data_IF_541549871379
#
_entry.id   IF_541549871379
#
_cell.length_a   1.000
_cell.length_b   1.000
_cell.length_c   1.000
_cell.angle_alpha   90.00
_cell.angle_beta   90.00
_cell.angle_gamma   90.00
#
_symmetry.space_group_name_H-M   'P 1'
#
loop_
_entity.id
_entity.type
_entity.pdbx_description
1 polymer ?
#
# COMPACT_ATOMS: atom_id res chain seq x y z
N UNK A 1 4.43 -14.43 18.15
CA UNK A 1 3.30 -13.70 17.70
C UNK A 1 3.27 -13.93 16.19
N UNK A 2 2.05 -14.14 15.49
CA UNK A 2 1.78 -14.14 13.91
C UNK A 2 2.33 -13.04 13.38
N UNK A 3 3.13 -12.39 12.75
CA UNK A 3 3.54 -11.25 11.96
C UNK A 3 3.20 -11.10 10.59
N UNK A 4 1.78 -10.72 10.59
CA UNK A 4 1.18 -10.68 9.04
C UNK A 4 1.97 -9.22 8.72
N UNK A 5 2.38 -9.43 7.31
CA UNK A 5 2.92 -8.12 7.01
C UNK A 5 1.83 -7.87 5.65
N UNK A 6 1.42 -6.80 5.68
CA UNK A 6 0.78 -6.12 4.37
C UNK A 6 0.90 -4.88 4.01
N UNK A 7 2.21 -4.88 3.41
CA UNK A 7 2.63 -3.79 3.15
C UNK A 7 1.61 -2.63 2.15
N UNK A 8 2.04 -1.67 2.61
CA UNK A 8 1.16 -0.41 1.79
C UNK A 8 2.32 0.75 1.45
N UNK A 9 2.25 0.61 -0.02
CA UNK A 9 3.04 1.79 -0.57
C UNK A 9 2.18 3.44 0.01
N UNK A 10 3.04 4.33 0.61
CA UNK A 10 2.76 5.27 0.89
C UNK A 10 3.21 7.02 0.26
N UNK A 11 2.37 7.46 -1.00
CA UNK A 11 2.34 8.66 -1.64
C UNK A 11 2.14 9.89 -0.43
N UNK A 12 3.11 10.55 -0.93
CA UNK A 12 2.73 12.47 -0.35
C UNK A 12 2.26 13.27 -1.56
N UNK A 13 2.19 14.54 -0.94
CA UNK A 13 1.56 15.21 -1.89
C UNK A 13 2.28 16.71 -1.21
N UNK A 14 2.52 17.95 -1.48
CA UNK A 14 2.21 18.86 -0.91
C UNK A 14 1.39 19.96 -2.16
N UNK A 15 0.23 20.69 -1.23
CA UNK A 15 -0.47 21.38 -1.85
C UNK A 15 0.14 22.78 -2.60
N UNK A 16 0.35 22.68 -3.81
CA UNK A 16 1.54 23.67 -4.36
C UNK A 16 0.78 25.11 -5.04
N UNK A 17 -0.90 24.95 -5.58
CA UNK A 17 -1.35 26.07 -5.42
C UNK A 17 -2.63 26.00 -4.49
N UNK A 18 -2.18 26.08 -3.26
CA UNK A 18 -3.01 26.30 -1.73
C UNK A 18 -4.23 26.15 -2.14
N UNK A 19 -5.11 25.39 -2.80
CA UNK A 19 -6.23 25.22 -2.87
C UNK A 19 -7.19 24.65 -1.76
N UNK A 20 -6.27 23.27 -1.28
CA UNK A 20 -6.67 22.44 -0.19
C UNK A 20 -7.40 20.60 -0.85
N UNK A 21 -7.34 20.94 -1.75
CA UNK A 21 -7.58 19.80 -3.11
C UNK A 21 -6.76 18.99 -2.90
N UNK A 22 -6.35 17.75 -3.06
CA UNK A 22 -5.13 16.70 -3.41
C UNK A 22 -5.12 16.22 -5.36
N UNK A 23 -4.96 17.09 -5.67
CA UNK A 23 -4.89 17.64 -7.52
C UNK A 23 -3.50 17.61 -7.70
N UNK A 24 -2.97 17.96 -6.92
CA UNK A 24 -0.88 18.21 -7.10
C UNK A 24 -0.25 17.27 -7.49
N UNK A 25 0.77 16.94 -7.36
CA UNK A 25 1.72 15.58 -7.79
C UNK A 25 2.08 14.70 -6.72
N UNK A 26 1.82 13.64 -6.86
CA UNK A 26 2.11 12.54 -5.48
C UNK A 26 2.89 12.24 -6.08
N UNK A 27 4.17 12.18 -4.91
CA UNK A 27 5.41 11.79 -4.89
C UNK A 27 5.03 10.47 -4.08
N UNK A 28 5.77 9.02 -4.81
CA UNK A 28 5.99 7.71 -3.55
C UNK A 28 6.86 7.91 -2.91
N UNK A 29 6.63 7.54 -1.23
CA UNK A 29 7.98 7.33 -0.47
C UNK A 29 8.37 5.95 -0.71
N UNK A 30 9.78 6.13 -1.25
CA UNK A 30 10.43 4.59 -1.53
C UNK A 30 10.94 3.86 -0.55
N UNK A 31 10.41 3.02 -0.68
CA UNK A 31 10.87 1.49 0.36
C UNK A 31 11.72 0.64 -0.65
N UNK A 32 12.67 -0.20 0.32
CA UNK A 32 13.54 -1.74 0.19
C UNK A 32 12.87 -2.20 -1.30
N UNK A 33 11.53 -2.28 -1.88
CA UNK A 33 11.40 -2.90 -3.08
C UNK A 33 11.39 -1.71 -4.09
N UNK A 34 11.39 -0.76 -4.00
CA UNK A 34 11.42 0.37 -5.21
C UNK A 34 12.38 -0.22 -6.42
N UNK A 35 13.05 -0.60 -5.90
CA UNK A 35 14.13 -0.79 -7.49
C UNK A 35 14.23 -2.29 -7.36
N UNK A 36 13.10 -2.94 -6.86
CA UNK A 36 13.41 -4.62 -6.81
C UNK A 36 12.61 -5.10 -8.31
N UNK A 37 13.34 -5.69 -9.26
CA UNK A 37 12.82 -6.15 -10.58
C UNK A 37 11.65 -6.35 -11.02
N UNK A 38 10.99 -7.01 -9.85
CA UNK A 38 9.44 -7.41 -9.91
C UNK A 38 8.63 -6.65 -9.21
N UNK A 39 8.85 -5.50 -8.83
CA UNK A 39 8.11 -4.12 -8.21
C UNK A 39 7.96 -3.62 -10.14
N UNK A 40 6.24 -3.24 -10.06
CA UNK A 40 5.70 -2.56 -11.35
C UNK A 40 5.49 -1.15 -11.04
N UNK A 41 6.16 -0.34 -11.74
CA UNK A 41 5.48 1.18 -10.95
C UNK A 41 4.58 1.72 -12.61
N UNK A 42 3.27 2.70 -12.26
CA UNK A 42 2.61 2.58 -13.03
C UNK A 42 1.84 1.37 -13.00
N UNK A 43 1.39 0.83 -12.60
CA UNK A 43 0.68 -0.53 -12.52
C UNK A 43 -0.55 -0.17 -12.39
N UNK A 44 -1.37 -0.36 -12.88
CA UNK A 44 -3.44 -0.15 -12.77
C UNK A 44 -4.06 -1.83 -13.26
N UNK A 45 -4.96 -1.98 -12.09
CA UNK A 45 -5.92 -2.67 -11.68
C UNK A 45 -7.07 -2.05 -11.90
N UNK A 46 -8.29 -2.97 -12.34
CA UNK A 46 -9.21 -2.75 -12.12
C UNK A 46 -10.10 -3.77 -10.91
N UNK A 47 -10.58 -3.81 -10.46
CA UNK A 47 -11.84 -4.32 -9.68
C UNK A 47 -13.18 -4.19 -9.82
N UNK A 48 -13.64 -5.39 -10.16
CA UNK A 48 -15.28 -5.73 -10.30
C UNK A 48 -15.76 -6.49 -9.02
N UNK A 49 -16.73 -6.38 -8.52
CA UNK A 49 -17.35 -6.70 -7.25
C UNK A 49 -18.29 -7.55 -8.09
N UNK A 50 -18.57 -8.85 -7.29
CA UNK A 50 -19.01 -10.22 -7.43
C UNK A 50 -20.18 -10.53 -6.89
N UNK A 51 -21.01 -11.30 -7.13
CA UNK A 51 -22.61 -11.22 -5.96
C UNK A 51 -22.32 -11.86 -5.11
N UNK A 52 -21.06 -12.88 -4.58
CA UNK A 52 -20.49 -13.68 -3.17
C UNK A 52 -19.82 -12.69 -2.68
N UNK A 53 -19.57 -11.84 -2.80
CA UNK A 53 -18.85 -10.54 -2.00
C UNK A 53 -17.30 -10.60 -2.02
N UNK A 54 -16.90 -11.45 -3.15
CA UNK A 54 -15.81 -11.60 -3.94
C UNK A 54 -15.39 -10.08 -5.19
N UNK A 55 -14.17 -10.16 -5.44
CA UNK A 55 -13.77 -9.26 -6.16
C UNK A 55 -13.17 -9.82 -7.40
N UNK A 56 -13.19 -10.05 -8.45
CA UNK A 56 -12.60 -10.09 -9.56
C UNK A 56 -11.92 -8.79 -10.15
N UNK A 57 -10.58 -9.40 -10.53
CA UNK A 57 -9.48 -8.17 -11.22
C UNK A 57 -8.27 -8.20 -12.20
N UNK A 58 -8.82 -7.26 -13.07
CA UNK A 58 -7.53 -7.24 -14.12
C UNK A 58 -6.79 -6.41 -13.97
N UNK A 59 -5.86 -6.01 -14.75
CA UNK A 59 -4.80 -5.66 -14.41
C UNK A 59 -3.98 -4.68 -16.11
N UNK A 60 -3.29 -3.69 -16.39
CA UNK A 60 -2.81 -3.04 -17.75
C UNK A 60 -1.86 -3.64 -17.87
N UNK A 61 -0.99 -5.22 -17.95
CA UNK A 61 -0.38 -6.07 -18.01
C UNK A 61 -0.86 -7.43 -18.77
N UNK A 62 -2.38 -7.85 -18.43
CA UNK A 62 -2.96 -8.87 -19.00
C UNK A 62 -3.05 -9.87 -18.03
N UNK A 63 -2.77 -9.63 -16.79
CA UNK A 63 -3.30 -10.37 -15.69
C UNK A 63 -4.63 -10.25 -15.38
N UNK A 64 -5.80 -11.35 -15.05
CA UNK A 64 -6.54 -11.75 -14.01
C UNK A 64 -6.83 -12.06 -12.84
N UNK A 65 -7.63 -12.08 -12.31
CA UNK A 65 -7.89 -13.25 -11.13
C UNK A 65 -9.17 -13.10 -10.20
N UNK A 66 -9.18 -13.35 -9.37
CA UNK A 66 -10.50 -13.14 -7.98
C UNK A 66 -9.62 -12.86 -6.75
N UNK A 67 -9.89 -12.17 -5.79
CA UNK A 67 -9.88 -12.25 -4.80
C UNK A 67 -11.38 -12.86 -3.80
N UNK A 68 -11.06 -14.11 -3.64
CA UNK A 68 -12.33 -14.93 -3.18
C UNK A 68 -12.52 -14.37 -1.70
N UNK A 69 -14.29 -14.19 -1.38
CA UNK A 69 -14.48 -13.52 -0.09
C UNK A 69 -14.56 -15.15 1.13
N UNK A 70 -13.58 -14.61 1.75
CA UNK A 70 -13.77 -15.87 3.11
C UNK A 70 -14.43 -15.99 3.82
N UNK A 71 -15.42 -17.06 4.50
CA UNK A 71 -16.13 -17.13 5.08
C UNK A 71 -16.25 -16.51 6.82
N UNK A 72 -14.48 -16.33 7.06
CA UNK A 72 -14.05 -16.33 8.35
C UNK A 72 -14.31 -14.99 8.50
N UNK A 73 -14.31 -14.11 7.12
CA UNK A 73 -14.46 -12.66 6.89
C UNK A 73 -16.03 -12.07 7.55
N UNK A 74 -15.95 -11.31 8.59
CA UNK A 74 -17.53 -10.98 8.86
C UNK A 74 -18.22 -9.92 7.30
N UNK A 75 -17.53 -9.04 6.81
CA UNK A 75 -18.10 -8.34 5.85
C UNK A 75 -18.82 -8.88 4.90
N UNK A 76 -19.77 -8.73 4.23
CA UNK A 76 -20.66 -9.32 3.16
C UNK A 76 -19.56 -9.35 1.72
N UNK A 77 -19.05 -8.35 1.64
CA UNK A 77 -18.55 -7.71 0.32
C UNK A 77 -17.13 -7.15 0.48
N UNK A 78 -15.93 -7.53 0.07
CA UNK A 78 -14.95 -6.43 0.11
C UNK A 78 -15.39 -5.12 -0.50
N UNK A 79 -15.89 -4.79 -1.43
CA UNK A 79 -16.36 -3.36 -1.89
C UNK A 79 -17.35 -2.89 -1.00
N UNK A 80 -17.13 -1.74 -0.21
CA UNK A 80 -18.17 -0.95 -0.01
C UNK A 80 -19.44 -1.32 -0.12
N UNK A 81 -20.60 -1.24 0.48
CA UNK A 81 -21.98 -0.61 -0.17
C UNK A 81 -22.06 0.46 -0.10
N UNK A 82 -21.11 1.79 0.23
CA UNK A 82 -21.67 3.27 -0.12
C UNK A 82 -20.97 3.45 -1.42
N UNK A 83 -20.09 2.73 -1.87
CA UNK A 83 -19.32 2.57 -3.05
C UNK A 83 -20.17 2.15 -4.11
N UNK A 84 -20.46 2.89 -4.98
CA UNK A 84 -21.24 2.52 -6.12
C UNK A 84 -21.20 1.54 -7.15
N UNK A 85 -21.32 0.20 -7.77
CA UNK A 85 -20.71 -0.81 -8.00
C UNK A 85 -20.44 -0.66 -9.21
N UNK A 86 -19.39 0.47 -9.37
CA UNK A 86 -19.03 0.32 -10.78
C UNK A 86 -16.95 -0.23 -10.78
N UNK A 87 -16.76 -0.28 -11.87
CA UNK A 87 -14.94 -1.09 -11.62
C UNK A 87 -14.19 -0.05 -11.03
N UNK A 88 -13.55 0.03 -9.87
CA UNK A 88 -13.03 -0.08 -8.85
C UNK A 88 -11.54 0.21 -9.40
N UNK A 89 -11.35 1.07 -10.06
CA UNK A 89 -9.80 1.51 -10.88
C UNK A 89 -8.45 2.02 -9.81
N UNK A 90 -7.47 1.41 -9.79
CA UNK A 90 -6.69 1.95 -8.99
C UNK A 90 -5.49 1.96 -9.72
N UNK A 91 -4.58 2.76 -9.71
CA UNK A 91 -2.97 3.41 -10.36
C UNK A 91 -2.29 3.67 -8.68
N UNK A 92 -1.35 2.92 -9.48
CA UNK A 92 0.04 3.11 -8.22
C UNK A 92 0.98 1.91 -8.72
N UNK A 93 1.84 1.60 -7.48
CA UNK A 93 3.23 0.76 -7.42
C UNK A 93 2.60 -0.90 -6.77
N UNK A 94 2.94 -1.36 -7.61
CA UNK A 94 2.97 -2.88 -7.58
C UNK A 94 3.72 -3.26 -6.96
N UNK A 95 4.20 -4.08 -6.11
CA UNK A 95 5.46 -4.71 -4.94
C UNK A 95 5.02 -6.24 -5.33
N UNK A 96 6.59 -6.85 -5.18
CA UNK A 96 6.29 -8.02 -5.76
C UNK A 96 5.62 -8.83 -4.82
N UNK A 97 4.60 -9.72 -4.66
CA UNK A 97 4.01 -11.23 -3.63
C UNK A 97 4.97 -10.81 -3.05
N UNK A 98 4.74 -10.96 -1.41
CA UNK A 98 5.36 -11.35 0.04
C UNK A 98 4.61 -12.42 0.61
N UNK A 99 3.70 -13.07 -0.07
CA UNK A 99 3.12 -14.75 1.02
C UNK A 99 4.16 -15.69 -0.03
N UNK A 100 4.38 -16.30 1.68
CA UNK A 100 5.81 -17.66 1.39
C UNK A 100 4.93 -18.73 2.54
N UNK A 101 5.28 -19.92 1.72
CA UNK A 101 4.80 -20.83 2.36
C UNK A 101 6.17 -21.38 3.20
N UNK A 102 5.78 -21.64 4.73
CA UNK A 102 7.12 -21.79 5.96
C UNK A 102 6.29 -22.81 6.62
N UNK A 103 7.05 -24.43 6.98
CA UNK A 103 6.32 -25.05 8.17
C UNK A 103 5.19 -25.40 8.24
N UNK A 104 4.71 -25.57 6.56
CA UNK A 104 3.41 -25.35 5.98
C UNK A 104 2.45 -24.79 6.06
N UNK A 105 2.57 -23.41 6.41
CA UNK A 105 1.55 -22.10 7.15
C UNK A 105 1.85 -21.32 6.00
N UNK A 106 1.31 -20.46 5.18
CA UNK A 106 1.05 -19.18 4.54
C UNK A 106 1.31 -18.06 5.53
N UNK A 107 2.85 -17.54 5.14
CA UNK A 107 2.66 -16.10 6.10
C UNK A 107 2.91 -15.07 5.12
N UNK A 108 2.52 -13.92 5.31
CA UNK A 108 2.91 -12.48 4.36
C UNK A 108 4.37 -12.01 5.46
N UNK A 109 5.20 -11.82 4.61
CA UNK A 109 6.51 -11.88 4.90
C UNK A 109 6.54 -9.95 5.22
N UNK A 110 7.26 -9.42 5.91
CA UNK A 110 8.42 -8.14 6.00
C UNK A 110 9.14 -7.60 5.03
N UNK A 111 8.56 -6.58 4.62
CA UNK A 111 9.88 -6.00 3.53
C UNK A 111 10.59 -5.12 4.85
N UNK A 112 12.05 -4.66 4.02
CA UNK A 112 12.83 -4.37 4.75
C UNK A 112 13.16 -3.08 5.39
N UNK A 113 12.38 -2.00 5.11
CA UNK A 113 12.07 -0.85 5.23
C UNK A 113 10.45 -0.25 4.43
N UNK A 114 10.26 1.25 5.06
CA UNK A 114 9.18 1.70 3.67
C UNK A 114 8.01 1.96 3.73
N UNK A 115 7.63 0.50 4.40
CA UNK A 115 5.64 0.39 3.96
C UNK A 115 5.13 0.68 5.36
N UNK A 116 3.91 1.11 4.66
CA UNK A 116 2.74 1.22 5.93
C UNK A 116 2.39 -0.35 6.45
N UNK A 117 2.05 -0.52 7.42
CA UNK A 117 1.46 -2.12 7.96
C UNK A 117 2.34 -3.20 7.30
N UNK A 118 3.56 -3.12 7.53
CA UNK A 118 4.66 -3.49 7.58
C UNK A 118 5.55 -3.90 8.99
N UNK A 119 5.74 -5.62 8.76
CA UNK A 119 6.48 -5.21 10.48
C UNK A 119 7.50 -5.95 10.29
N UNK A 120 8.84 -4.58 9.57
CA UNK A 120 9.80 -4.44 9.42
C UNK A 120 10.57 -4.09 10.81
N UNK A 121 11.99 -4.81 11.05
CA UNK A 121 12.94 -4.34 11.90
C UNK A 121 13.53 -2.89 11.70
N UNK A 122 13.48 -2.06 10.78
CA UNK A 122 14.09 -1.12 10.54
C UNK A 122 13.22 -0.02 11.11
N UNK A 123 12.02 0.17 10.42
CA UNK A 123 11.74 1.35 10.31
C UNK A 123 10.06 1.39 11.46
N UNK A 124 10.00 0.22 12.25
CA UNK A 124 8.70 0.12 12.57
C UNK A 124 8.94 0.63 13.98
N UNK A 125 8.41 1.00 15.06
CA UNK A 125 8.53 1.05 16.63
C UNK A 125 7.37 0.89 16.94
N UNK A 126 6.82 -0.28 18.15
CA UNK A 126 5.96 -0.34 18.75
C UNK A 126 5.09 -0.67 17.53
N UNK A 127 3.74 -0.17 17.65
CA UNK A 127 2.76 -0.67 16.24
C UNK A 127 2.98 -0.14 15.15
N UNK A 128 4.35 1.33 15.00
CA UNK A 128 3.97 2.39 13.93
C UNK A 128 4.75 1.96 13.30
N UNK A 129 4.73 2.34 11.43
CA UNK A 129 5.49 1.93 10.51
C UNK A 129 5.93 3.75 10.57
N UNK A 130 7.52 3.97 10.90
CA UNK A 130 7.72 5.55 10.56
C UNK A 130 8.68 5.81 9.19
N UNK A 131 8.20 6.51 8.10
CA UNK A 131 8.45 6.86 7.23
C UNK A 131 9.59 7.81 7.30
N UNK A 132 9.82 8.61 6.24
CA UNK A 132 10.61 9.71 6.45
C UNK A 132 10.15 10.36 4.55
N UNK A 133 9.89 11.97 5.10
CA UNK A 133 9.48 12.34 3.77
C UNK A 133 10.66 12.47 2.82
N UNK A 134 11.78 12.58 3.17
CA UNK A 134 12.85 12.70 2.11
C UNK A 134 13.35 11.32 1.14
N UNK A 135 12.38 10.52 1.60
CA UNK A 135 11.98 9.24 0.52
C UNK A 135 11.44 9.55 -0.25
N UNK A 136 10.71 10.47 -0.59
CA UNK A 136 9.60 11.48 -1.63
C UNK A 136 10.71 10.69 -2.86
N UNK A 137 10.08 10.48 -4.07
CA UNK A 137 10.45 10.40 -5.24
C UNK A 137 9.64 10.82 -6.25
N UNK A 138 10.64 11.45 -6.95
CA UNK A 138 9.55 11.61 -8.83
C UNK A 138 9.29 10.28 -9.59
N UNK A 139 8.57 10.74 -10.69
CA UNK A 139 8.34 9.51 -11.59
C UNK A 139 9.50 8.75 -12.04
N UNK A 140 11.02 9.59 -12.14
CA UNK A 140 12.09 8.91 -12.89
C UNK A 140 12.75 8.48 -11.77
N UNK A 141 12.27 8.63 -10.47
CA UNK A 141 13.01 8.42 -8.83
C UNK A 141 13.95 8.63 -8.31
N UNK A 142 14.42 10.22 -8.90
CA UNK A 142 15.10 11.38 -8.19
C UNK A 142 14.60 11.51 -7.26
N UNK A 143 15.03 12.17 -6.04
CA UNK A 143 14.44 12.90 -5.14
C UNK A 143 13.95 13.74 -5.06
N UNK A 144 12.57 14.08 -4.40
CA UNK A 144 11.10 15.11 -4.79
C UNK A 144 11.72 16.36 -3.90
N UNK A 145 12.93 16.15 -3.08
CA UNK A 145 13.01 17.36 -2.16
C UNK A 145 11.89 18.36 -1.91
N UNK A 146 10.51 17.57 -0.97
CA UNK A 146 9.82 18.22 -0.43
C UNK A 146 9.71 19.03 0.67
N UNK A 147 9.50 20.49 0.44
CA UNK A 147 9.40 21.17 1.70
C UNK A 147 8.49 20.86 2.84
N UNK A 148 7.41 20.82 2.44
CA UNK A 148 6.24 19.92 3.83
C UNK A 148 5.42 19.02 2.99
N UNK A 149 4.87 18.32 2.98
CA UNK A 149 3.73 17.39 3.15
C UNK A 149 2.33 17.90 3.11
N UNK A 150 1.31 17.71 2.88
CA UNK A 150 -0.29 18.38 3.22
C UNK A 150 -1.21 17.72 3.11
N UNK A 151 -1.23 16.09 1.87
CA UNK A 151 -1.96 15.12 2.18
C UNK A 151 -0.84 13.80 1.99
N UNK A 152 -1.95 12.74 2.57
CA UNK A 152 -1.21 11.59 2.53
C UNK A 152 -1.99 10.53 1.52
N UNK A 153 -1.43 9.47 0.86
CA UNK A 153 -2.20 8.66 0.56
C UNK A 153 -1.40 7.00 0.88
N UNK A 154 -2.36 5.97 1.23
CA UNK A 154 -1.97 4.88 0.74
C UNK A 154 -2.66 3.70 0.51
N UNK A 155 -1.90 3.40 -0.17
CA UNK A 155 -2.38 1.62 -1.19
C UNK A 155 -2.01 0.79 -1.01
N UNK A 156 -2.59 -0.69 -0.81
CA UNK A 156 -1.96 -2.10 -0.74
C UNK A 156 -0.76 -1.98 -1.86
N UNK A 157 0.38 -2.75 -1.51
CA UNK A 157 1.15 -2.20 -1.96
C UNK A 157 1.01 -4.00 -3.52
N UNK A 158 0.80 -5.13 -2.97
CA UNK A 158 0.55 -6.10 -3.46
C UNK A 158 -0.89 -6.66 -3.86
N UNK A 159 -0.75 -7.04 -4.45
CA UNK A 159 -2.50 -7.57 -5.75
C UNK A 159 -2.10 -9.22 -5.45
N UNK A 160 -1.87 -9.42 -4.32
CA UNK A 160 -1.67 -10.90 -3.98
C UNK A 160 -3.36 -11.16 -2.71
N UNK A 161 -3.39 -12.76 -2.93
CA UNK A 161 -4.42 -13.54 -1.44
C UNK A 161 -3.54 -14.91 -1.18
N UNK A 162 -3.64 -15.35 0.18
CA UNK A 162 -2.84 -16.35 0.71
C UNK A 162 -3.94 -17.45 0.65
N UNK A 163 -3.70 -18.13 0.02
CA UNK A 163 -4.23 -19.53 1.21
C UNK A 163 -4.96 -19.71 2.56
N UNK A 164 -5.86 -20.16 2.79
CA UNK A 164 -6.64 -19.73 4.17
C UNK A 164 -6.68 -19.02 5.01
N UNK A 165 -5.51 -17.72 4.07
CA UNK A 165 -5.89 -16.23 4.91
C UNK A 165 -6.53 -15.16 4.22
N UNK A 166 -6.85 -15.44 3.23
CA UNK A 166 -7.33 -14.72 2.29
C UNK A 166 -6.39 -13.24 1.40
N UNK A 167 -7.05 -12.55 1.13
CA UNK A 167 -6.71 -11.19 0.87
C UNK A 167 -5.59 -10.64 1.72
N UNK A 168 -4.75 -9.31 1.02
CA UNK A 168 -4.04 -9.09 1.76
C UNK A 168 -4.01 -7.89 1.32
N UNK A 169 -4.46 -6.83 2.09
CA UNK A 169 -5.05 -5.78 2.51
C UNK A 169 -4.44 -4.94 3.70
N UNK A 170 -3.31 -3.33 3.58
CA UNK A 170 -2.73 -2.78 4.15
C UNK A 170 -4.16 -1.95 4.95
N UNK A 171 -4.24 -2.08 6.97
CA UNK A 171 -4.95 -1.45 7.46
C UNK A 171 -3.85 -0.54 8.04
N UNK A 172 -4.98 0.57 7.75
CA UNK A 172 -4.24 2.33 8.83
C UNK A 172 -5.22 2.61 9.26
N UNK A 173 -4.86 2.46 10.78
CA UNK A 173 -5.13 2.83 12.41
C UNK A 173 -5.42 4.36 12.17
N UNK A 174 -4.54 4.99 11.91
CA UNK A 174 -4.30 6.37 11.96
C UNK A 174 -2.72 6.64 11.54
N UNK A 175 -2.43 7.92 11.17
CA UNK A 175 -1.36 8.90 10.46
C UNK A 175 -1.18 9.80 11.40
N UNK A 176 0.22 9.88 11.63
CA UNK A 176 0.89 11.14 12.53
C UNK A 176 1.78 11.45 11.73
N UNK A 177 2.10 13.03 11.90
CA UNK A 177 3.33 13.83 11.32
C UNK A 177 4.25 14.22 12.48
N UNK A 178 5.58 14.06 12.53
CA UNK A 178 6.22 14.24 13.20
C UNK A 178 7.73 14.91 12.38
N UNK A 179 8.01 16.19 13.19
CA UNK A 179 9.23 17.29 12.97
C UNK A 179 10.22 16.70 13.96
N UNK A 180 11.36 16.59 13.40
CA UNK A 180 13.07 16.34 13.94
C UNK A 180 12.86 17.87 14.48
N UNK A 181 12.92 17.90 15.76
CA UNK A 181 13.87 19.73 16.04
C UNK A 181 14.94 19.19 16.65
N UNK A 182 15.80 19.51 15.70
CA UNK A 182 17.40 19.95 15.78
C UNK A 182 17.76 20.76 16.58
N UNK A 183 18.18 20.26 17.79
CA UNK A 183 18.81 21.74 18.70
C UNK A 183 19.81 22.59 18.39
N UNK A 184 20.04 23.48 17.88
CA UNK A 184 20.96 24.27 17.68
C UNK A 184 21.73 24.10 19.20
N UNK A 185 22.76 23.66 19.47
CA UNK A 185 24.13 23.90 20.56
C UNK A 185 24.17 25.14 19.66
#
# INVERSE_FOLDING_TARGET
MNTSSEPGVVWVMQDANGNGVPDDTWYELKGSEYDNAATIRGYAVTYTPLADGSAAWTDDRGGSGTIDRMDEHTQASYCPAWIEPADLKFTGTRLRDNVEQADGQWRPQAFAWGYADNFSTVDRIGTTNRLRISDAVTADGSPANLQQIDFIKVQTGVNAKAPLIGEISTEVCGIGCYRTVTKRN
#
